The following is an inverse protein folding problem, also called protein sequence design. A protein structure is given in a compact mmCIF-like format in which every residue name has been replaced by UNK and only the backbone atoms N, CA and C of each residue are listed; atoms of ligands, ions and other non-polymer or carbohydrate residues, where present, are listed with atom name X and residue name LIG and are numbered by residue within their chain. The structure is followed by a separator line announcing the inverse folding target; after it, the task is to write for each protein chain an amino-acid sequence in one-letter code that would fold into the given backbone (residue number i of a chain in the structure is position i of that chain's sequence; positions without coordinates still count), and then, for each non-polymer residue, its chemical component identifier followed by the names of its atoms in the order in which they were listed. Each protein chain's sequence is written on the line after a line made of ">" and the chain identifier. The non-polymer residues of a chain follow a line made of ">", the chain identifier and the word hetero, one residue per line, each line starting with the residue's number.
data_IF_475822523202
#
_entry.id   IF_475822523202
#
_cell.length_a   1.000
_cell.length_b   1.000
_cell.length_c   1.000
_cell.angle_alpha   90.00
_cell.angle_beta   90.00
_cell.angle_gamma   90.00
#
_symmetry.space_group_name_H-M   'P 1'
#
loop_
_entity.id
_entity.type
_entity.pdbx_description
1 polymer ?
#
# COMPACT_ATOMS: atom_id res chain seq x y z
N UNK A 1 11.07 -0.28 -17.33
CA UNK A 1 12.60 0.43 -16.59
C UNK A 1 11.12 1.34 -15.16
N UNK A 2 10.73 1.90 -14.27
CA UNK A 2 10.20 2.78 -13.75
C UNK A 2 10.91 3.82 -13.22
N UNK A 3 11.19 5.09 -13.77
CA UNK A 3 11.72 6.12 -13.45
C UNK A 3 11.31 6.75 -12.02
N UNK A 4 12.87 7.67 -11.37
CA UNK A 4 12.63 7.77 -10.45
C UNK A 4 11.45 9.00 -9.87
N UNK A 5 10.34 8.59 -9.13
CA UNK A 5 9.61 9.13 -8.69
C UNK A 5 8.30 8.84 -9.38
N UNK A 6 8.41 8.00 -10.13
CA UNK A 6 7.18 7.34 -11.04
C UNK A 6 6.70 6.37 -10.09
N UNK A 7 5.03 6.44 -10.92
CA UNK A 7 4.27 5.41 -9.74
C UNK A 7 4.07 4.25 -10.73
N UNK A 8 3.45 3.29 -9.98
CA UNK A 8 3.18 2.13 -10.94
C UNK A 8 1.98 1.09 -9.77
N UNK A 9 0.51 1.23 -10.70
CA UNK A 9 -0.27 0.91 -9.60
C UNK A 9 -0.97 -0.56 -10.46
N UNK A 10 -1.30 -1.19 -9.38
CA UNK A 10 -1.63 -2.45 -9.42
C UNK A 10 -3.22 -2.30 -9.01
N UNK A 11 -3.93 -2.53 -9.73
CA UNK A 11 -5.97 -3.00 -9.33
C UNK A 11 -6.37 -4.07 -9.34
N UNK A 12 -6.98 -4.48 -8.41
CA UNK A 12 -7.76 -5.87 -7.85
C UNK A 12 -8.78 -5.66 -8.52
N UNK A 13 -9.65 -6.76 -8.60
CA UNK A 13 -11.05 -6.65 -9.57
C UNK A 13 -12.27 -5.99 -8.47
N UNK A 14 -11.95 -5.38 -7.28
CA UNK A 14 -12.83 -4.54 -6.77
C UNK A 14 -12.07 -2.52 -6.91
N UNK A 15 -11.21 -2.69 -7.65
CA UNK A 15 -10.26 -1.13 -7.99
C UNK A 15 -10.99 -0.42 -8.87
N UNK A 16 -11.81 0.77 -8.10
CA UNK A 16 -12.49 1.93 -8.48
C UNK A 16 -11.78 3.40 -8.78
N UNK A 17 -10.78 3.28 -8.66
CA UNK A 17 -10.00 4.45 -8.39
C UNK A 17 -9.97 5.56 -9.43
N UNK A 18 -10.18 6.73 -10.06
CA UNK A 18 -9.60 7.40 -11.17
C UNK A 18 -8.81 7.02 -12.08
N UNK A 19 -7.41 6.61 -11.76
CA UNK A 19 -6.23 6.32 -12.28
C UNK A 19 -6.25 4.72 -12.61
N UNK A 20 -6.62 4.66 -14.23
CA UNK A 20 -6.48 3.24 -14.41
C UNK A 20 -5.16 2.47 -13.79
N UNK A 21 -5.87 1.13 -13.79
CA UNK A 21 -4.45 0.23 -13.49
C UNK A 21 -3.71 -0.13 -14.32
N UNK A 22 -2.20 -0.21 -14.01
CA UNK A 22 -0.86 -0.21 -15.54
C UNK A 22 -0.66 -1.56 -15.17
N UNK A 23 -1.44 -2.24 -13.86
CA UNK A 23 -1.79 -4.03 -13.71
C UNK A 23 -2.50 -4.34 -12.87
N UNK A 24 -3.03 -5.40 -13.83
CA UNK A 24 -4.44 -6.02 -12.93
C UNK A 24 -3.92 -7.08 -12.16
N UNK A 25 -4.13 -7.79 -10.90
CA UNK A 25 -3.75 -8.78 -9.98
C UNK A 25 -5.29 -9.57 -9.81
N UNK A 26 -5.82 -10.77 -9.00
CA UNK A 26 -6.95 -11.48 -8.63
C UNK A 26 -7.25 -11.56 -7.25
N UNK A 27 -5.52 -11.40 -6.64
CA UNK A 27 -5.78 -12.05 -4.97
C UNK A 27 -6.78 -10.70 -4.67
N UNK A 28 -7.35 -10.75 -3.54
CA UNK A 28 -8.03 -9.89 -2.40
C UNK A 28 -7.58 -9.36 -1.04
N UNK A 29 -7.11 -8.31 -1.11
CA UNK A 29 -6.58 -8.03 0.11
C UNK A 29 -7.88 -7.49 1.25
N UNK A 30 -7.65 -8.13 2.34
CA UNK A 30 -8.66 -8.59 3.37
C UNK A 30 -8.60 -7.02 4.15
N UNK A 31 -10.20 -6.79 4.47
CA UNK A 31 -10.10 -4.84 5.15
C UNK A 31 -9.86 -4.71 6.33
N UNK A 32 -9.55 -5.60 7.06
CA UNK A 32 -9.09 -6.21 8.69
C UNK A 32 -7.95 -6.08 8.80
N UNK A 33 -7.52 -7.39 8.17
CA UNK A 33 -5.86 -7.41 8.67
C UNK A 33 -4.84 -8.18 7.36
N UNK A 34 -3.98 -7.95 6.89
CA UNK A 34 -3.18 -8.25 6.07
C UNK A 34 -1.69 -8.18 5.55
N UNK A 35 -1.19 -8.31 4.64
CA UNK A 35 0.08 -7.83 3.67
C UNK A 35 0.26 -7.93 2.65
N UNK A 36 1.07 -7.23 1.96
CA UNK A 36 1.79 -6.63 0.39
C UNK A 36 3.27 -6.67 1.09
N UNK A 37 4.19 -7.71 0.03
CA UNK A 37 5.14 -7.49 -0.59
C UNK A 37 6.07 -7.43 -1.66
N UNK A 38 6.74 -6.58 -1.74
CA UNK A 38 7.00 -6.27 -3.40
C UNK A 38 8.96 -7.24 -2.78
N UNK A 39 9.01 -8.04 -4.72
CA UNK A 39 10.46 -8.90 -4.25
C UNK A 39 10.89 -8.59 -5.63
N UNK A 40 11.95 -8.97 -6.12
CA UNK A 40 12.93 -8.56 -6.80
C UNK A 40 13.35 -9.92 -7.81
N UNK A 41 13.72 -9.64 -8.80
CA UNK A 41 13.85 -10.78 -9.95
C UNK A 41 14.25 -12.25 -9.25
N UNK A 42 14.95 -12.11 -7.94
CA UNK A 42 15.70 -13.04 -7.86
C UNK A 42 14.80 -13.84 -6.07
N UNK A 43 13.47 -13.30 -6.14
CA UNK A 43 12.42 -13.59 -5.26
C UNK A 43 13.43 -12.46 -4.09
N UNK A 44 13.97 -12.04 -3.81
CA UNK A 44 13.89 -11.54 -2.55
C UNK A 44 12.81 -10.52 -2.35
N UNK A 45 12.55 -10.56 -0.91
CA UNK A 45 11.69 -9.32 -0.45
C UNK A 45 12.63 -8.09 -0.15
N UNK A 46 11.94 -7.10 -0.77
CA UNK A 46 12.76 -5.91 -1.11
C UNK A 46 12.30 -4.80 -0.14
N UNK A 47 10.81 -4.91 -0.32
CA UNK A 47 9.91 -3.94 0.94
C UNK A 47 8.68 -4.50 1.12
N UNK A 48 7.90 -4.31 2.11
CA UNK A 48 7.14 -4.84 2.89
C UNK A 48 6.10 -3.86 3.62
N UNK A 49 4.51 -3.88 3.63
CA UNK A 49 3.69 -3.69 4.64
C UNK A 49 2.77 -4.73 5.00
N UNK A 50 2.75 -4.91 6.34
CA UNK A 50 1.97 -5.52 7.06
C UNK A 50 1.17 -4.39 7.68
N UNK A 51 -0.51 -5.06 7.45
CA UNK A 51 -1.79 -3.98 8.21
C UNK A 51 -2.51 -4.36 9.58
N UNK A 52 -3.59 -3.75 10.25
CA UNK A 52 -4.33 -4.33 11.17
C UNK A 52 -3.41 -5.21 12.21
N UNK A 53 -4.14 -6.42 12.60
CA UNK A 53 -3.96 -7.11 13.49
C UNK A 53 -2.48 -8.54 12.88
N UNK A 54 -2.48 -8.51 11.68
CA UNK A 54 -1.02 -9.08 10.79
C UNK A 54 -0.10 -9.68 11.90
N UNK A 55 0.18 -11.00 11.51
CA UNK A 55 1.30 -11.81 12.05
C UNK A 55 2.33 -12.07 11.10
N UNK A 56 1.51 -11.55 9.74
CA UNK A 56 2.90 -12.43 8.89
C UNK A 56 3.85 -11.89 8.61
N UNK A 57 4.72 -12.58 7.27
CA UNK A 57 6.07 -12.26 7.18
C UNK A 57 6.32 -10.82 6.53
N UNK A 58 5.27 -10.11 6.68
CA UNK A 58 5.15 -8.43 5.69
C UNK A 58 5.11 -7.38 6.59
N UNK A 59 5.11 -7.74 7.74
CA UNK A 59 5.11 -6.99 8.95
C UNK A 59 6.35 -6.62 9.56
N UNK A 60 6.76 -5.04 9.47
CA UNK A 60 7.98 -4.72 9.66
C UNK A 60 8.37 -3.98 10.85
N UNK A 61 8.68 -4.34 12.00
CA UNK A 61 8.99 -4.33 13.29
C UNK A 61 7.41 -3.80 13.61
N UNK A 62 6.44 -3.22 13.50
CA UNK A 62 5.11 -2.67 13.67
C UNK A 62 4.02 -2.62 12.52
N UNK A 63 2.99 -3.23 12.86
CA UNK A 63 1.62 -2.96 12.23
C UNK A 63 0.94 -1.74 11.37
N UNK A 64 0.96 -1.33 10.39
CA UNK A 64 0.66 0.07 9.80
C UNK A 64 -1.16 0.14 10.51
N UNK A 65 -1.76 0.90 10.43
CA UNK A 65 -3.07 0.93 10.37
C UNK A 65 -4.08 0.27 9.36
N UNK A 66 -4.83 -0.50 9.63
CA UNK A 66 -5.96 -1.21 8.47
C UNK A 66 -6.85 0.08 8.38
N UNK A 67 -6.68 0.57 6.76
CA UNK A 67 -7.64 1.64 6.80
C UNK A 67 -9.17 1.11 6.86
N UNK A 68 -9.79 2.04 6.72
CA UNK A 68 -11.71 2.01 7.52
C UNK A 68 -11.58 1.80 6.13
N UNK A 69 -13.31 0.60 5.73
CA UNK A 69 -13.84 0.37 4.91
C UNK A 69 -15.30 1.63 4.55
N UNK A 70 -14.41 2.30 3.50
CA UNK A 70 -15.73 3.34 3.36
C UNK A 70 -15.78 3.03 1.51
N UNK A 71 -16.89 3.73 0.86
CA UNK A 71 -17.26 4.10 -0.31
C UNK A 71 -16.59 4.36 -0.87
N UNK A 72 -15.93 4.35 -2.06
CA UNK A 72 -15.10 4.64 -3.47
C UNK A 72 -15.08 6.28 -3.29
N UNK A 73 -13.93 6.90 -3.39
CA UNK A 73 -12.68 5.87 -3.36
C UNK A 73 -12.13 5.14 -2.33
N UNK A 74 -12.52 5.31 -1.01
CA UNK A 74 -12.30 4.69 0.24
C UNK A 74 -11.21 5.27 0.80
N UNK A 75 -10.83 4.90 1.66
CA UNK A 75 -9.31 5.22 2.71
C UNK A 75 -8.74 4.50 2.28
N UNK A 76 -7.09 5.09 2.36
CA UNK A 76 -5.98 4.43 1.87
C UNK A 76 -4.46 4.46 3.39
N UNK A 77 -3.98 3.27 3.16
CA UNK A 77 -2.77 3.92 4.27
C UNK A 77 -1.54 4.54 3.53
N UNK A 78 -0.92 4.98 3.21
CA UNK A 78 -0.06 5.80 2.93
C UNK A 78 1.26 6.32 3.15
N UNK A 79 2.26 5.63 2.27
CA UNK A 79 3.53 5.90 3.19
C UNK A 79 4.06 7.39 2.55
N UNK A 80 4.06 8.27 4.09
CA UNK A 80 3.91 10.03 4.57
C UNK A 80 5.46 10.27 5.11
N UNK A 81 6.03 10.94 4.34
CA UNK A 81 6.24 11.48 2.98
C UNK A 81 6.51 10.07 2.04
N UNK A 82 6.44 10.23 0.71
CA UNK A 82 7.01 9.45 0.29
C UNK A 82 8.53 9.00 -0.07
N UNK A 83 8.52 7.75 0.01
CA UNK A 83 9.54 6.92 0.31
C UNK A 83 10.27 6.99 1.91
N UNK A 84 9.25 7.42 2.79
CA UNK A 84 9.61 7.37 4.27
C UNK A 84 9.74 5.32 4.78
N UNK A 85 10.79 5.27 5.06
CA UNK A 85 11.29 4.10 4.98
C UNK A 85 12.18 3.62 6.00
N UNK A 86 11.25 2.95 7.55
CA UNK A 86 12.06 3.20 8.67
C UNK A 86 12.05 1.71 9.19
N UNK A 87 11.54 0.80 8.15
CA UNK A 87 11.94 -0.19 8.48
C UNK A 87 10.47 -0.68 9.54
N UNK A 88 9.34 -0.03 9.57
CA UNK A 88 8.19 0.54 11.02
C UNK A 88 7.27 0.67 9.96
N UNK A 89 6.35 -0.54 9.69
CA UNK A 89 5.15 -0.16 9.22
C UNK A 89 4.42 1.20 10.08
N UNK A 90 4.18 0.92 10.92
CA UNK A 90 3.25 1.83 11.98
C UNK A 90 3.82 3.31 11.93
N UNK A 91 5.28 3.23 11.36
CA UNK A 91 6.10 4.82 11.24
C UNK A 91 5.87 4.89 9.66
N UNK A 92 5.87 4.51 9.36
CA UNK A 92 6.23 4.67 7.53
C UNK A 92 4.41 5.18 6.82
N UNK A 93 3.74 4.60 7.41
CA UNK A 93 2.47 4.64 7.31
C UNK A 93 1.10 5.76 7.96
N UNK A 94 0.64 6.38 7.02
CA UNK A 94 -0.64 7.03 7.42
C UNK A 94 -2.01 6.50 6.60
N UNK A 95 -3.07 6.47 7.59
CA UNK A 95 -4.20 6.57 7.16
C UNK A 95 -4.93 8.03 6.34
N UNK A 96 -5.67 8.06 5.04
CA UNK A 96 -5.89 9.15 4.57
C UNK A 96 -7.36 8.84 4.24
N UNK A 97 -8.07 10.00 4.09
CA UNK A 97 -9.25 9.83 3.13
C UNK A 97 -8.65 10.34 2.07
N UNK A 98 -8.02 10.97 1.42
CA UNK A 98 -8.01 11.21 0.07
C UNK A 98 -6.70 10.37 -0.43
N UNK A 99 -7.10 9.50 -0.94
CA UNK A 99 -5.72 8.31 -1.49
C UNK A 99 -5.08 9.09 -2.89
N UNK A 100 -4.21 9.14 -3.39
CA UNK A 100 -3.56 9.58 -4.28
C UNK A 100 -2.92 8.67 -5.85
N UNK A 101 -3.78 7.55 -6.53
CA UNK A 101 -2.47 6.61 -7.16
C UNK A 101 -2.09 7.42 -7.84
N UNK A 102 -1.37 7.17 -8.46
CA UNK A 102 -0.16 7.91 -9.20
C UNK A 102 0.39 9.17 -9.43
N UNK A 103 -0.02 9.79 -8.06
CA UNK A 103 0.44 10.86 -7.87
C UNK A 103 1.18 10.94 -6.32
N UNK A 104 1.83 12.12 -5.87
CA UNK A 104 2.91 11.82 -4.82
C UNK A 104 1.60 11.95 -3.87
N UNK A 105 2.45 10.84 -2.36
CA UNK A 105 1.55 11.45 -1.35
C UNK A 105 1.17 12.38 -0.54
N UNK A 106 0.16 12.75 0.12
CA UNK A 106 0.01 14.15 0.93
C UNK A 106 -1.03 13.65 2.07
N UNK A 107 -1.08 14.29 3.25
CA UNK A 107 -1.02 14.63 4.12
C UNK A 107 -3.29 14.82 3.68
N UNK A 108 -4.56 14.46 4.09
CA UNK A 108 -5.46 14.05 3.72
C UNK A 108 -6.07 15.18 5.00
#
# INVERSE_FOLDING_TARGET
>A
MLAPGAFYLFGGSGYAGAKPADQAFSAGLAGTAGGVGLRDATAKLVDSAGYGTATNAFVETHTATAPPSTAAPGSSDIRLPDGHDTDDNSADFTVTAAPTPGTPNVAG
#
